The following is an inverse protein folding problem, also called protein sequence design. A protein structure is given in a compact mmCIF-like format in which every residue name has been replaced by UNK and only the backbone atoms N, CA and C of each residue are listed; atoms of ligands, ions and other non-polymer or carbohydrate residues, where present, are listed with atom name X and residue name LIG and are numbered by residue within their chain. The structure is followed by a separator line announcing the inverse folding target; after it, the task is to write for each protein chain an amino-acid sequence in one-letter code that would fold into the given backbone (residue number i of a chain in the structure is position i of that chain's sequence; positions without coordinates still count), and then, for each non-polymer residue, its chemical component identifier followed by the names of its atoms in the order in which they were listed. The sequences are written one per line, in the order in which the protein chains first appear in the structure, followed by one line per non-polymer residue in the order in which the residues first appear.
data_IF_008709409228
#
_entry.id   IF_008709409228
#
_cell.length_a   1.000
_cell.length_b   1.000
_cell.length_c   1.000
_cell.angle_alpha   90.00
_cell.angle_beta   90.00
_cell.angle_gamma   90.00
#
_symmetry.space_group_name_H-M   'P 1'
#
loop_
_entity.id
_entity.type
_entity.pdbx_description
1 polymer ?
#
# COMPACT_ATOMS: atom_id res chain seq x y z
N UNK A 1 1.37 25.34 8.71
CA UNK A 1 2.93 25.22 9.44
C UNK A 1 3.64 24.72 8.29
N UNK A 2 4.89 25.40 8.10
CA UNK A 2 5.75 24.60 7.06
C UNK A 2 5.64 23.04 6.84
N UNK A 3 5.29 22.53 5.94
CA UNK A 3 5.11 20.75 5.92
C UNK A 3 5.97 21.11 5.11
N UNK A 4 7.26 20.64 5.81
CA UNK A 4 8.43 20.00 5.76
C UNK A 4 8.69 18.40 4.97
N UNK A 5 8.50 18.86 3.86
CA UNK A 5 8.37 17.44 2.80
C UNK A 5 9.54 16.45 3.25
N UNK A 6 8.77 14.96 3.93
CA UNK A 6 9.61 13.88 4.14
C UNK A 6 10.50 13.52 2.72
N UNK A 7 11.66 13.00 3.74
CA UNK A 7 12.49 12.16 2.30
C UNK A 7 13.31 10.83 2.89
N UNK A 8 12.83 10.23 2.71
CA UNK A 8 12.67 8.89 2.79
C UNK A 8 14.33 8.77 3.76
N UNK A 9 14.88 7.45 4.81
CA UNK A 9 15.75 7.67 5.71
C UNK A 9 15.98 9.43 6.02
N UNK A 10 15.53 10.62 6.05
CA UNK A 10 15.84 11.94 6.20
C UNK A 10 16.96 12.20 5.32
N UNK A 11 17.26 11.24 4.25
CA UNK A 11 18.40 11.37 3.25
C UNK A 11 19.39 11.18 4.09
N UNK A 12 19.52 10.44 5.49
CA UNK A 12 20.63 9.76 5.79
C UNK A 12 21.05 8.64 5.70
N UNK A 13 21.89 8.11 4.45
CA UNK A 13 22.13 6.49 4.95
C UNK A 13 22.36 5.79 6.01
N UNK A 14 22.73 6.41 7.47
CA UNK A 14 22.84 5.98 8.13
C UNK A 14 22.07 5.58 8.72
N UNK A 15 20.84 6.04 8.54
CA UNK A 15 19.39 5.74 8.94
C UNK A 15 18.83 4.64 8.62
N UNK A 16 19.31 4.63 6.79
CA UNK A 16 18.99 3.18 6.39
C UNK A 16 19.74 2.23 6.93
N UNK A 17 20.93 2.21 6.75
CA UNK A 17 21.68 0.70 7.17
C UNK A 17 21.25 0.28 8.88
N UNK A 18 20.46 1.28 9.44
CA UNK A 18 20.25 0.59 10.65
C UNK A 18 18.69 0.22 10.74
N UNK A 19 18.13 0.08 9.94
CA UNK A 19 16.41 -0.25 9.98
C UNK A 19 16.60 -1.47 8.65
N UNK A 20 17.44 -1.47 8.31
CA UNK A 20 17.78 -2.85 7.37
C UNK A 20 18.71 -3.87 8.34
N UNK A 21 19.91 -3.78 9.18
CA UNK A 21 20.66 -4.44 10.37
C UNK A 21 19.70 -4.89 11.14
N UNK A 22 18.29 -3.83 11.39
CA UNK A 22 18.03 -4.63 12.70
C UNK A 22 16.59 -5.62 11.52
N UNK A 23 15.95 -5.26 10.76
CA UNK A 23 15.34 -5.93 10.16
C UNK A 23 15.59 -7.05 9.66
N UNK A 24 16.54 -7.36 9.42
CA UNK A 24 17.58 -8.69 8.85
C UNK A 24 17.84 -9.33 9.90
N UNK A 25 18.39 -8.93 11.66
CA UNK A 25 18.52 -9.64 12.28
C UNK A 25 17.54 -10.27 12.83
N UNK A 26 16.27 -9.89 12.61
CA UNK A 26 14.62 -10.46 12.83
C UNK A 26 14.35 -11.24 12.09
N UNK A 27 14.82 -11.05 11.11
CA UNK A 27 14.46 -12.45 9.51
C UNK A 27 15.64 -13.91 10.34
N UNK A 28 16.62 -13.19 10.54
CA UNK A 28 18.04 -14.10 10.94
C UNK A 28 17.35 -15.30 11.84
N UNK A 29 16.83 -14.24 12.66
CA UNK A 29 16.61 -14.84 14.29
C UNK A 29 14.59 -15.68 14.00
N UNK A 30 13.83 -15.44 13.00
CA UNK A 30 13.01 -16.26 12.84
C UNK A 30 11.92 -15.28 13.63
N UNK A 31 11.86 -13.90 13.90
CA UNK A 31 11.26 -12.77 14.91
C UNK A 31 10.22 -12.29 14.02
N UNK A 32 10.15 -12.35 12.75
CA UNK A 32 8.93 -11.80 11.67
C UNK A 32 7.83 -12.80 11.76
N UNK A 33 6.63 -11.88 12.34
CA UNK A 33 5.31 -13.29 12.62
C UNK A 33 4.10 -11.98 12.53
N UNK A 34 3.10 -12.74 11.62
CA UNK A 34 1.77 -12.32 11.01
C UNK A 34 0.60 -11.89 12.79
N UNK A 35 0.07 -11.45 12.69
CA UNK A 35 -0.87 -10.54 13.48
C UNK A 35 -0.28 -9.97 15.22
N UNK A 36 0.47 -9.37 15.48
CA UNK A 36 1.25 -9.14 16.22
C UNK A 36 2.12 -7.56 15.75
N UNK A 37 2.19 -6.86 16.53
CA UNK A 37 3.11 -5.69 16.19
C UNK A 37 4.62 -6.43 16.93
N UNK A 38 4.66 -5.90 18.29
CA UNK A 38 5.63 -6.17 19.03
C UNK A 38 5.81 -6.57 20.21
N UNK A 39 6.05 -7.98 20.79
CA UNK A 39 6.03 -8.80 21.92
C UNK A 39 7.16 -9.83 21.81
N UNK A 40 7.63 -9.76 22.97
CA UNK A 40 8.50 -11.22 23.25
C UNK A 40 9.36 -11.43 22.48
N UNK A 41 10.20 -9.89 21.97
CA UNK A 41 11.23 -10.62 20.74
C UNK A 41 10.63 -10.45 19.60
N UNK A 42 9.38 -11.02 19.15
CA UNK A 42 9.13 -11.12 17.62
C UNK A 42 7.30 -9.78 17.24
N UNK A 43 7.66 -9.93 16.36
CA UNK A 43 6.62 -8.99 15.44
C UNK A 43 6.25 -8.76 14.16
N UNK A 44 5.16 -7.97 13.56
CA UNK A 44 5.49 -8.07 11.85
C UNK A 44 5.83 -6.80 11.66
N UNK A 45 5.88 -6.53 10.43
CA UNK A 45 7.19 -5.51 9.35
C UNK A 45 7.32 -4.31 9.96
N UNK A 46 6.06 -4.19 10.83
CA UNK A 46 6.34 -2.41 11.87
C UNK A 46 6.93 -2.66 12.53
N UNK A 47 6.65 -4.04 13.79
CA UNK A 47 7.58 -4.08 14.85
C UNK A 47 8.60 -4.55 14.53
N UNK A 48 9.06 -5.12 14.23
CA UNK A 48 10.57 -5.22 13.50
C UNK A 48 11.51 -4.03 13.11
N UNK A 49 11.01 -3.22 12.52
CA UNK A 49 11.17 -1.94 11.89
C UNK A 49 11.13 -1.30 13.27
N UNK A 50 10.59 -1.07 14.14
CA UNK A 50 10.41 0.33 14.65
C UNK A 50 10.60 -0.39 16.15
N UNK A 51 10.41 -1.77 16.75
CA UNK A 51 9.86 -2.27 18.17
C UNK A 51 8.86 -1.25 18.48
N UNK A 52 7.53 -1.44 17.91
CA UNK A 52 6.68 -0.77 18.70
C UNK A 52 5.35 -1.11 17.58
N UNK A 53 4.06 -0.32 17.95
CA UNK A 53 2.79 -0.37 16.97
C UNK A 53 2.37 0.60 16.23
N UNK A 54 3.46 1.96 16.66
CA UNK A 54 2.97 3.30 16.32
C UNK A 54 3.81 3.78 14.91
N UNK A 55 2.41 3.49 14.04
CA UNK A 55 3.01 3.77 12.46
C UNK A 55 3.85 5.11 11.99
N UNK A 56 3.09 6.41 12.64
CA UNK A 56 3.04 7.64 12.67
C UNK A 56 4.95 7.58 13.38
N UNK A 57 5.80 6.60 13.84
CA UNK A 57 7.08 6.69 14.36
C UNK A 57 7.78 6.30 12.69
N UNK A 58 7.17 5.91 11.77
CA UNK A 58 8.35 5.72 10.22
C UNK A 58 8.58 6.87 9.88
N UNK A 59 7.71 8.14 10.26
CA UNK A 59 7.91 9.72 9.75
C UNK A 59 9.19 10.16 10.45
N UNK A 60 8.95 10.07 11.92
CA UNK A 60 10.23 10.48 12.65
C UNK A 60 11.65 9.79 12.41
N UNK A 61 11.02 8.44 12.32
CA UNK A 61 12.43 7.35 12.49
C UNK A 61 13.18 7.53 11.34
N UNK A 62 12.47 7.37 10.05
CA UNK A 62 12.78 6.79 8.88
C UNK A 62 12.10 7.78 7.74
N UNK A 63 11.87 8.78 8.23
CA UNK A 63 11.47 9.72 6.88
C UNK A 63 10.39 9.33 6.04
N UNK A 64 9.84 8.11 6.57
CA UNK A 64 8.83 7.18 5.42
C UNK A 64 7.19 7.67 5.80
N UNK A 65 6.68 8.02 5.04
CA UNK A 65 4.84 8.75 5.96
C UNK A 65 4.42 7.45 6.42
N UNK A 66 3.62 8.06 7.04
CA UNK A 66 2.63 6.98 8.00
C UNK A 66 1.85 6.18 7.24
N UNK A 67 1.15 6.88 6.15
CA UNK A 67 0.24 5.91 4.95
C UNK A 67 0.90 4.41 4.09
N UNK A 68 2.30 4.66 4.28
CA UNK A 68 2.87 3.97 3.39
C UNK A 68 3.40 2.74 4.67
N UNK A 69 3.66 2.82 5.44
CA UNK A 69 4.11 1.86 7.25
C UNK A 69 2.37 0.78 6.89
N UNK A 70 1.47 2.32 7.36
CA UNK A 70 -0.25 1.09 7.01
C UNK A 70 -0.22 0.17 6.11
N UNK A 71 0.32 0.84 4.62
CA UNK A 71 0.02 -0.58 3.72
C UNK A 71 1.02 -1.21 3.34
N UNK A 72 1.93 -1.17 4.16
CA UNK A 72 3.46 -2.03 4.18
C UNK A 72 2.81 -3.46 5.36
N UNK A 73 1.87 -2.84 6.21
CA UNK A 73 1.53 -3.83 7.24
C UNK A 73 0.53 -4.59 6.43
N UNK A 74 -0.59 -3.86 6.33
CA UNK A 74 -1.79 -4.09 5.80
C UNK A 74 -0.95 -5.11 4.25
N UNK A 75 0.07 -4.92 3.85
CA UNK A 75 0.33 -6.12 2.57
C UNK A 75 0.87 -7.43 3.21
N UNK A 76 1.61 -7.18 4.34
CA UNK A 76 2.31 -8.04 4.97
C UNK A 76 1.49 -9.60 5.93
N UNK A 77 0.48 -8.50 6.35
CA UNK A 77 -0.51 -9.43 6.87
C UNK A 77 -1.45 -9.98 5.75
N UNK A 78 -1.25 -10.11 4.44
CA UNK A 78 -2.19 -10.59 3.36
C UNK A 78 -0.83 -11.47 2.44
N UNK A 79 0.21 -11.07 3.14
CA UNK A 79 0.60 -12.47 2.18
C UNK A 79 1.03 -13.61 2.78
N UNK A 80 1.15 -15.04 1.85
CA UNK A 80 1.38 -16.05 2.86
C UNK A 80 2.90 -16.11 3.64
N UNK A 81 3.05 -16.66 4.51
CA UNK A 81 3.50 -16.67 5.71
C UNK A 81 5.21 -16.45 5.26
N UNK A 82 5.64 -17.81 4.28
CA UNK A 82 6.85 -17.49 3.70
C UNK A 82 7.86 -15.83 2.92
N UNK A 83 6.77 -15.57 1.90
CA UNK A 83 6.60 -14.41 1.42
C UNK A 83 6.96 -13.03 2.92
N UNK A 84 5.77 -13.44 3.42
CA UNK A 84 6.12 -12.21 4.21
C UNK A 84 7.48 -11.95 5.75
N UNK A 85 7.83 -12.90 5.62
CA UNK A 85 9.66 -12.96 6.15
C UNK A 85 10.14 -12.44 5.87
N UNK A 86 10.25 -11.98 4.34
CA UNK A 86 11.24 -11.79 3.27
C UNK A 86 10.70 -10.01 3.24
N UNK A 87 9.22 -9.92 3.12
CA UNK A 87 8.91 -8.70 2.64
C UNK A 87 9.68 -7.27 3.19
N UNK A 88 9.78 -6.98 4.75
CA UNK A 88 9.60 -6.21 5.48
C UNK A 88 11.43 -5.61 5.06
N UNK A 89 12.38 -6.67 4.98
CA UNK A 89 13.64 -6.26 4.39
C UNK A 89 13.70 -5.57 3.01
N UNK A 90 12.82 -6.87 1.72
CA UNK A 90 12.92 -6.01 0.55
C UNK A 90 11.83 -4.69 0.55
N UNK A 91 11.54 -4.12 1.02
CA UNK A 91 10.46 -3.26 1.30
C UNK A 91 11.51 -1.97 1.76
N UNK A 92 12.29 -1.77 2.64
CA UNK A 92 13.40 -0.84 3.61
C UNK A 92 14.02 -1.04 2.33
N UNK A 93 14.86 -2.50 1.06
CA UNK A 93 16.22 -2.35 0.54
C UNK A 93 15.52 -1.50 -0.58
N UNK A 94 14.39 -1.22 -1.33
CA UNK A 94 13.32 -1.06 -2.04
C UNK A 94 13.57 0.44 -2.75
N UNK A 95 13.51 1.03 -1.06
CA UNK A 95 13.10 2.50 -1.17
C UNK A 95 14.76 3.44 -1.47
N UNK A 96 15.04 4.04 -2.55
CA UNK A 96 16.47 4.88 -2.15
C UNK A 96 16.54 5.77 -0.49
N UNK A 97 17.29 6.15 -0.37
CA UNK A 97 18.10 7.20 0.52
C UNK A 97 17.83 8.35 -0.16
N UNK A 98 16.76 9.02 0.60
CA UNK A 98 16.66 10.61 0.03
C UNK A 98 15.31 10.68 -0.93
N UNK A 99 14.56 9.35 -1.06
CA UNK A 99 13.42 9.77 -1.63
C UNK A 99 12.24 10.34 -1.36
N UNK A 100 11.54 10.96 -2.48
CA UNK A 100 10.07 11.42 -2.48
C UNK A 100 9.57 10.26 -3.00
N UNK A 101 8.61 9.80 -1.59
CA UNK A 101 7.58 9.09 -1.83
C UNK A 101 6.11 9.51 -1.79
N UNK A 102 5.86 10.26 -2.05
CA UNK A 102 4.10 11.02 -2.07
C UNK A 102 3.77 10.51 -3.40
N UNK A 103 4.47 10.90 -4.47
CA UNK A 103 3.90 10.32 -5.87
C UNK A 103 3.40 8.93 -6.03
N UNK A 104 4.33 7.62 -4.98
CA UNK A 104 4.16 6.59 -5.15
C UNK A 104 2.93 6.24 -4.38
N UNK A 105 2.18 6.85 -3.88
CA UNK A 105 0.28 6.84 -3.44
C UNK A 105 -0.46 7.36 -4.68
N UNK A 106 0.01 7.84 -5.30
CA UNK A 106 -1.17 8.16 -6.47
C UNK A 106 -0.72 7.02 -7.91
N UNK A 107 0.27 6.61 -7.86
CA UNK A 107 0.74 5.51 -9.00
C UNK A 107 0.21 3.90 -8.27
N UNK A 108 0.52 3.85 -7.21
CA UNK A 108 -0.14 2.62 -6.54
C UNK A 108 -1.62 2.24 -7.06
N UNK A 109 -1.89 3.58 -6.25
CA UNK A 109 -3.73 3.86 -6.27
C UNK A 109 -4.18 3.51 -7.67
N UNK A 110 -3.53 4.05 -8.64
CA UNK A 110 -3.68 4.17 -10.00
C UNK A 110 -3.69 2.83 -10.28
N UNK A 111 -2.72 2.44 -10.27
CA UNK A 111 -2.54 0.83 -10.58
C UNK A 111 -3.32 -0.43 -10.10
N UNK A 112 -3.94 -0.05 -8.94
CA UNK A 112 -4.68 -1.02 -8.15
C UNK A 112 -6.09 -0.82 -8.66
N UNK A 113 -6.17 0.14 -9.24
CA UNK A 113 -7.45 0.50 -9.62
C UNK A 113 -8.19 0.02 -11.19
N UNK A 114 -7.05 0.42 -12.33
CA UNK A 114 -7.17 0.35 -13.77
C UNK A 114 -6.05 -0.86 -14.29
N UNK A 115 -5.04 -1.36 -13.33
CA UNK A 115 -4.01 -2.47 -14.21
C UNK A 115 -4.85 -3.92 -14.97
N UNK A 116 -4.70 -4.41 -16.31
CA UNK A 116 -5.54 -4.61 -16.32
C UNK A 116 -5.89 -6.48 -15.78
N UNK A 117 -4.62 -6.49 -15.10
CA UNK A 117 -4.22 -8.47 -14.87
C UNK A 117 -4.66 -8.11 -13.30
N UNK A 118 -4.33 -6.92 -12.72
CA UNK A 118 -4.81 -7.06 -10.84
C UNK A 118 -5.63 -6.28 -10.63
N UNK A 119 -6.12 -4.84 -11.32
CA UNK A 119 -6.65 -3.80 -11.46
C UNK A 119 -8.34 -4.27 -11.05
N UNK A 120 -8.76 -3.18 -10.14
CA UNK A 120 -10.40 -4.11 -9.51
C UNK A 120 -11.04 -3.33 -10.34
N UNK A 121 -11.05 -3.17 -11.57
CA UNK A 121 -12.07 -2.46 -12.66
C UNK A 121 -12.22 -3.74 -13.43
N UNK A 122 -11.46 -4.99 -13.85
CA UNK A 122 -11.19 -6.45 -14.48
C UNK A 122 -12.60 -7.01 -13.81
N UNK A 123 -12.72 -6.53 -12.42
CA UNK A 123 -13.73 -7.19 -11.55
C UNK A 123 -14.89 -6.81 -11.64
N UNK A 124 -15.09 -5.77 -12.62
CA UNK A 124 -16.15 -4.78 -12.75
C UNK A 124 -16.43 -4.54 -14.31
N UNK A 125 -16.67 -5.19 -15.44
CA UNK A 125 -16.79 -5.19 -16.51
C UNK A 125 -18.39 -4.33 -16.58
N UNK A 126 -17.77 -3.17 -17.93
CA UNK A 126 -18.69 -2.22 -18.12
C UNK A 126 -20.24 -2.89 -18.63
N UNK A 127 -19.81 -3.59 -19.56
CA UNK A 127 -21.14 -4.18 -19.73
C UNK A 127 -22.00 -4.51 -19.05
N UNK A 128 -21.82 -5.56 -17.66
CA UNK A 128 -22.30 -6.04 -16.67
C UNK A 128 -22.81 -4.73 -15.45
N UNK A 129 -21.67 -3.95 -15.04
CA UNK A 129 -21.34 -3.21 -13.72
C UNK A 129 -21.25 -1.34 -14.55
N UNK A 130 -22.25 -1.11 -15.14
CA UNK A 130 -20.85 0.38 -15.84
C UNK A 130 -21.45 1.29 -14.58
N UNK A 131 -22.28 1.33 -13.91
CA UNK A 131 -22.41 2.76 -13.10
C UNK A 131 -21.44 2.31 -11.72
N UNK A 132 -20.57 1.53 -11.33
CA UNK A 132 -19.23 1.41 -10.53
C UNK A 132 -18.40 1.28 -11.33
N UNK A 133 -18.01 0.29 -12.92
CA UNK A 133 -17.23 0.30 -13.58
C UNK A 133 -16.70 2.03 -13.47
N UNK A 134 -17.40 2.85 -14.04
CA UNK A 134 -17.70 4.57 -14.48
C UNK A 134 -16.86 5.12 -13.31
N UNK A 135 -17.52 4.85 -12.21
CA UNK A 135 -17.44 5.44 -10.79
C UNK A 135 -16.04 5.36 -10.49
N UNK A 136 -15.52 4.01 -10.44
CA UNK A 136 -14.17 3.28 -10.26
C UNK A 136 -12.96 4.03 -11.37
N UNK A 137 -13.25 4.19 -12.50
CA UNK A 137 -12.89 5.17 -13.37
C UNK A 137 -12.29 6.59 -13.07
N UNK A 138 -13.77 7.11 -13.02
CA UNK A 138 -13.22 8.44 -12.32
C UNK A 138 -12.07 8.82 -11.07
N UNK A 139 -12.63 7.84 -10.22
CA UNK A 139 -11.47 7.82 -9.16
C UNK A 139 -10.02 7.56 -9.89
N UNK A 140 -9.49 6.47 -10.74
CA UNK A 140 -8.14 6.64 -11.35
C UNK A 140 -7.58 7.62 -11.98
N UNK A 141 -8.59 8.27 -13.22
CA UNK A 141 -8.58 9.70 -13.43
C UNK A 141 -8.07 10.63 -12.39
N UNK A 142 -8.39 11.13 -11.27
CA UNK A 142 -8.07 11.93 -10.25
C UNK A 142 -6.52 11.64 -10.28
N UNK A 143 -5.69 9.88 -9.60
CA UNK A 143 -4.77 9.84 -9.69
C UNK A 143 -3.85 10.00 -10.26
N UNK A 144 -4.13 9.50 -11.47
CA UNK A 144 -3.87 9.78 -13.42
C UNK A 144 -3.34 11.35 -13.43
N UNK A 145 -4.26 12.58 -13.19
CA UNK A 145 -3.91 13.35 -13.02
C UNK A 145 -2.87 14.17 -12.09
N UNK A 146 -2.81 13.71 -10.76
CA UNK A 146 -1.90 14.19 -9.32
C UNK A 146 -0.73 13.01 -10.15
N UNK A 147 -0.69 12.34 -10.89
CA UNK A 147 0.88 11.75 -11.45
C UNK A 147 1.36 12.48 -12.37
N UNK A 148 0.62 13.28 -13.44
CA UNK A 148 0.89 13.91 -14.21
C UNK A 148 1.40 15.68 -13.57
N UNK A 149 1.08 15.83 -12.03
CA UNK A 149 1.35 16.95 -11.71
C UNK A 149 0.16 18.17 -12.07
N UNK A 150 -0.77 17.81 -12.23
CA UNK A 150 -2.19 18.62 -11.90
C UNK A 150 -2.94 17.68 -10.99
N UNK A 151 -2.43 18.16 -9.63
CA UNK A 151 -3.39 17.89 -8.47
C UNK A 151 -4.76 18.12 -8.24
N UNK A 152 -5.25 17.31 -8.50
CA UNK A 152 -6.71 17.53 -8.24
C UNK A 152 -7.27 18.67 -6.79
N UNK A 153 -8.31 18.90 -6.87
CA UNK A 153 -8.83 19.80 -5.58
C UNK A 153 -9.34 18.74 -4.75
N UNK A 154 -9.58 18.93 -3.09
CA UNK A 154 -10.12 18.62 -2.86
C UNK A 154 -11.34 18.21 -2.95
N UNK A 155 -12.23 19.01 -3.48
CA UNK A 155 -13.51 19.06 -3.93
C UNK A 155 -13.65 18.00 -5.11
N UNK A 156 -12.88 17.82 -5.90
CA UNK A 156 -12.75 16.96 -6.76
C UNK A 156 -12.99 15.19 -6.21
N UNK A 157 -12.08 15.07 -4.78
CA UNK A 157 -11.73 13.96 -4.08
C UNK A 157 -12.90 13.59 -3.75
N UNK A 158 -13.24 14.58 -2.99
CA UNK A 158 -15.05 14.11 -2.24
C UNK A 158 -16.02 13.74 -3.04
N UNK A 159 -16.40 14.31 -4.23
CA UNK A 159 -17.38 14.33 -5.22
C UNK A 159 -17.03 12.97 -5.62
N UNK A 160 -15.80 12.60 -5.91
CA UNK A 160 -15.45 10.98 -6.44
C UNK A 160 -15.88 9.95 -5.37
N UNK A 161 -15.63 10.65 -4.03
CA UNK A 161 -15.87 9.47 -2.64
C UNK A 161 -17.27 9.34 -2.75
N UNK A 162 -18.12 10.78 -2.82
CA UNK A 162 -19.52 10.08 -2.34
C UNK A 162 -20.20 9.58 -3.67
N UNK A 163 -19.99 10.07 -4.99
CA UNK A 163 -20.27 8.86 -6.01
C UNK A 163 -19.79 7.27 -5.95
N UNK A 164 -18.54 6.85 -5.50
CA UNK A 164 -17.89 5.53 -4.91
C UNK A 164 -18.82 5.12 -3.91
N UNK A 165 -19.31 5.78 -2.78
CA UNK A 165 -20.09 5.72 -1.80
C UNK A 165 -21.39 5.03 -2.40
N UNK A 166 -22.44 5.84 -3.34
CA UNK A 166 -23.17 5.92 -3.61
C UNK A 166 -23.36 4.42 -4.40
N UNK A 167 -22.69 4.43 -5.67
CA UNK A 167 -22.64 3.16 -5.78
C UNK A 167 -22.30 1.91 -5.20
N UNK A 168 -21.47 1.65 -4.23
CA UNK A 168 -21.44 0.78 -3.15
C UNK A 168 -22.61 0.27 -2.78
N UNK A 169 -23.33 1.56 -2.57
CA UNK A 169 -24.56 1.29 -1.35
C UNK A 169 -25.67 0.58 -2.40
N UNK A 170 -25.89 1.02 -3.49
CA UNK A 170 -26.68 0.77 -4.57
C UNK A 170 -26.32 -0.69 -5.09
N UNK A 171 -24.90 -1.38 -5.12
CA UNK A 171 -24.96 -2.60 -5.32
C UNK A 171 -24.87 -3.91 -4.22
N UNK A 172 -24.29 -2.84 -3.21
CA UNK A 172 -24.63 -3.84 -1.92
C UNK A 172 -26.21 -4.00 -1.61
N UNK A 173 -27.32 -3.17 -2.13
CA UNK A 173 -28.56 -3.66 -1.97
C UNK A 173 -29.16 -4.50 -3.27
N UNK A 174 -28.23 -4.72 -4.40
CA UNK A 174 -28.66 -5.91 -5.08
C UNK A 174 -28.22 -7.20 -4.95
N UNK A 175 -27.02 -7.02 -3.98
CA UNK A 175 -26.08 -8.20 -3.42
C UNK A 175 -26.74 -8.83 -2.22
N UNK A 176 -27.32 -7.82 -1.77
CA UNK A 176 -27.92 -8.82 -0.43
C UNK A 176 -29.27 -9.65 -0.95
N UNK A 177 -29.85 -8.82 -2.28
CA UNK A 177 -31.00 -9.94 -2.83
C UNK A 177 -30.31 -11.43 -2.97
N UNK A 178 -28.99 -11.25 -3.76
CA UNK A 178 -28.18 -12.61 -4.72
C UNK A 178 -27.32 -13.83 -3.27
N UNK A 179 -27.29 -12.53 -2.14
CA UNK A 179 -26.06 -13.50 -1.21
C UNK A 179 -26.91 -15.03 -0.33
N UNK A 180 -28.42 -14.89 -0.73
CA UNK A 180 -28.95 -16.09 -0.31
C UNK A 180 -28.26 -17.19 -0.43
N UNK A 181 -27.28 -17.14 -1.66
CA UNK A 181 -27.21 -18.63 -2.92
C UNK A 181 -25.70 -19.44 -2.74
N UNK A 182 -24.68 -18.98 -1.49
CA UNK A 182 -23.48 -19.71 -2.10
C UNK A 182 -22.42 -19.72 -0.77
N UNK A 183 -22.51 -20.86 -0.31
CA UNK A 183 -21.60 -21.28 0.71
C UNK A 183 -20.10 -21.93 0.55
N UNK A 184 -19.98 -22.17 -0.85
CA UNK A 184 -19.12 -23.31 -1.70
C UNK A 184 -17.70 -22.75 -2.13
N UNK A 185 -17.21 -21.48 -1.68
CA UNK A 185 -16.27 -20.48 -2.03
C UNK A 185 -15.25 -19.68 -1.32
N UNK A 186 -15.08 -20.30 -0.34
CA UNK A 186 -13.74 -19.72 0.37
C UNK A 186 -12.53 -20.12 0.38
N UNK A 187 -11.64 -21.16 0.07
CA UNK A 187 -9.96 -21.65 0.24
C UNK A 187 -9.98 -20.84 -1.71
N UNK A 188 -10.84 -21.02 -2.57
CA UNK A 188 -10.69 -20.37 -3.72
C UNK A 188 -10.47 -18.53 -3.60
N UNK A 189 -11.43 -18.10 -2.72
CA UNK A 189 -11.29 -16.90 -2.81
C UNK A 189 -10.27 -16.71 -2.04
N UNK A 190 -9.32 -16.90 -1.01
CA UNK A 190 -8.24 -16.98 -0.25
C UNK A 190 -7.33 -17.28 -1.09
N UNK A 191 -6.92 -18.45 -1.85
CA UNK A 191 -5.72 -18.23 -2.90
C UNK A 191 -5.87 -16.66 -3.98
N UNK A 192 -7.25 -16.43 -4.33
CA UNK A 192 -7.05 -15.02 -4.93
C UNK A 192 -6.56 -14.48 -4.18
N UNK A 193 -7.08 -13.83 -2.94
CA UNK A 193 -6.41 -12.94 -2.46
C UNK A 193 -5.43 -12.81 -1.75
N UNK A 194 -4.53 -14.32 -1.74
CA UNK A 194 -3.11 -13.91 -1.38
C UNK A 194 -2.12 -13.31 -2.64
N UNK A 195 -2.57 -14.27 -4.07
CA UNK A 195 -2.28 -13.77 -5.50
C UNK A 195 -2.08 -12.19 -5.29
N UNK A 196 -3.43 -11.95 -5.08
CA UNK A 196 -3.73 -10.05 -5.15
C UNK A 196 -2.80 -9.53 -4.18
N UNK A 197 -2.28 -9.84 -3.07
CA UNK A 197 -1.07 -9.46 -2.16
C UNK A 197 -0.01 -9.65 -2.68
N UNK A 198 0.85 -10.58 -3.37
CA UNK A 198 1.64 -10.75 -4.08
C UNK A 198 1.83 -9.64 -4.73
N UNK A 199 0.73 -9.66 -5.81
CA UNK A 199 1.01 -8.49 -6.83
C UNK A 199 1.18 -7.41 -5.98
N UNK A 200 0.50 -6.81 -5.37
CA UNK A 200 0.71 -5.35 -4.47
C UNK A 200 2.30 -5.20 -4.05
N UNK A 201 2.32 -6.19 -3.19
CA UNK A 201 3.79 -6.45 -3.00
C UNK A 201 4.78 -5.67 -3.85
N UNK A 202 4.84 -6.91 -4.83
CA UNK A 202 5.81 -6.54 -6.06
C UNK A 202 5.79 -5.40 -6.60
N UNK A 203 4.40 -4.85 -7.18
CA UNK A 203 4.52 -3.41 -7.43
C UNK A 203 4.89 -2.04 -6.79
N UNK A 204 3.93 -2.17 -5.44
CA UNK A 204 5.05 -1.69 -4.81
C UNK A 204 6.20 -1.64 -4.21
N UNK A 205 7.40 -2.28 -4.29
CA UNK A 205 8.38 -2.19 -4.65
C UNK A 205 8.99 -1.76 -5.29
N UNK A 206 8.66 -2.02 -7.02
CA UNK A 206 8.57 -1.58 -8.05
C UNK A 206 8.44 0.28 -8.27
N UNK A 207 7.31 0.67 -7.35
CA UNK A 207 7.05 1.98 -7.15
C UNK A 207 8.28 2.69 -6.18
N UNK A 208 8.72 2.44 -5.43
CA UNK A 208 9.53 2.89 -4.38
C UNK A 208 11.02 2.92 -4.71
N UNK A 209 11.45 1.64 -6.05
CA UNK A 209 12.60 1.47 -6.28
C UNK A 209 12.54 2.78 -7.21
N UNK A 210 11.51 3.03 -8.00
CA UNK A 210 11.51 4.18 -8.71
C UNK A 210 11.07 5.44 -8.42
N UNK A 211 11.37 5.77 -6.99
CA UNK A 211 11.08 7.06 -6.38
C UNK A 211 11.84 8.22 -6.61
N UNK A 212 11.68 9.29 -7.06
CA UNK A 212 12.76 10.35 -7.32
C UNK A 212 13.48 10.74 -6.17
N UNK A 213 14.69 10.81 -6.08
CA UNK A 213 15.85 11.87 -5.14
C UNK A 213 15.84 12.83 -5.38
N UNK A 214 15.67 14.17 -4.68
CA UNK A 214 15.64 15.52 -5.38
C UNK A 214 17.15 16.01 -5.21
N UNK A 215 17.89 16.79 -6.34
CA UNK A 215 19.00 17.17 -6.08
C UNK A 215 19.91 17.36 -4.73
N UNK A 216 18.49 18.07 -3.70
CA UNK A 216 18.97 18.64 -3.12
C UNK A 216 19.47 17.71 -1.67
N UNK A 217 19.31 16.53 -1.79
CA UNK A 217 19.37 15.01 -0.89
C UNK A 217 20.90 14.91 -0.91
N UNK A 218 21.50 15.21 -2.01
CA UNK A 218 22.96 14.46 -2.14
C UNK A 218 24.39 15.44 -1.67
N UNK A 219 23.83 15.91 -0.62
CA UNK A 219 24.85 17.09 0.33
C UNK A 219 25.69 16.39 1.18
#
# INVERSE_FOLDING_TARGET
MSDKKLLAYHGDPAVKTKYLDRVKAHQLADEIIQGKYWENGKGCAVGCTIHGSKHKRYETELGIPEWLAYLEDGIFEGLPNAKAKEFPLRFLEAIPVGADLEGVYYKFCHWLLVDPEHGVLRLMPRESEPEVHDVILRVATLHERAIAGDMPEEGDWAAAWDAARAAARAAAWDAARAAARAAARAAARAAARAAARDAQAEKLLELLSAAPVPLQAVA
#
